data_IF_604167038389
#
_entry.id   IF_604167038389
#
_cell.length_a   1.000
_cell.length_b   1.000
_cell.length_c   1.000
_cell.angle_alpha   90.00
_cell.angle_beta   90.00
_cell.angle_gamma   90.00
#
_symmetry.space_group_name_H-M   'P 1'
#
loop_
_entity.id
_entity.type
_entity.pdbx_description
1 polymer ?
#
# COMPACT_ATOMS: atom_id res chain seq x y z
N UNK A 1 -17.23 -40.37 -18.89
CA UNK A 1 -17.78 -39.51 -17.92
C UNK A 1 -17.35 -38.45 -18.11
N UNK A 2 -18.11 -37.62 -18.06
CA UNK A 2 -18.08 -35.89 -18.55
C UNK A 2 -18.59 -35.10 -17.39
N UNK A 3 -17.87 -34.52 -16.36
CA UNK A 3 -18.47 -33.87 -15.59
C UNK A 3 -18.73 -32.37 -16.19
N UNK A 4 -19.82 -31.91 -16.15
CA UNK A 4 -20.07 -30.31 -16.61
C UNK A 4 -20.18 -29.79 -15.24
N UNK A 5 -19.35 -28.94 -15.11
CA UNK A 5 -19.40 -28.29 -13.96
C UNK A 5 -20.63 -27.19 -13.91
N UNK A 6 -22.04 -26.79 -13.01
CA UNK A 6 -22.72 -26.17 -13.33
C UNK A 6 -22.61 -24.87 -13.39
N UNK A 7 -23.39 -23.92 -14.56
CA UNK A 7 -23.04 -22.50 -14.82
C UNK A 7 -22.97 -21.77 -13.23
N UNK A 8 -22.20 -20.75 -12.87
CA UNK A 8 -22.06 -20.16 -11.89
C UNK A 8 -22.80 -18.82 -11.98
N UNK A 9 -24.25 -19.29 -11.48
CA UNK A 9 -25.66 -17.80 -11.60
C UNK A 9 -25.02 -16.48 -11.14
N UNK A 10 -24.99 -15.78 -12.57
CA UNK A 10 -25.03 -14.44 -12.37
C UNK A 10 -26.08 -13.62 -11.37
N UNK A 11 -25.81 -13.24 -10.12
CA UNK A 11 -26.35 -12.33 -9.18
C UNK A 11 -26.42 -10.98 -10.22
N UNK A 12 -27.54 -10.73 -10.14
CA UNK A 12 -28.03 -9.08 -10.66
C UNK A 12 -28.18 -8.37 -9.52
N UNK A 13 -27.20 -7.87 -9.08
CA UNK A 13 -27.12 -6.76 -8.23
C UNK A 13 -27.81 -5.70 -8.23
N UNK A 14 -29.35 -5.40 -8.57
CA UNK A 14 -29.83 -3.82 -8.80
C UNK A 14 -29.88 -2.25 -7.75
N UNK A 15 -28.93 -2.39 -6.66
CA UNK A 15 -28.74 -1.71 -5.46
C UNK A 15 -27.95 -2.15 -4.64
N UNK A 16 -26.48 -1.59 -4.81
CA UNK A 16 -25.61 -2.09 -3.72
C UNK A 16 -25.96 -1.48 -2.56
N UNK A 17 -25.76 -2.25 -1.10
CA UNK A 17 -26.14 -1.98 0.20
C UNK A 17 -25.52 -0.71 0.51
N UNK A 18 -25.74 0.19 0.85
CA UNK A 18 -25.30 1.30 1.70
C UNK A 18 -24.23 0.39 2.73
N UNK A 19 -23.01 0.83 2.69
CA UNK A 19 -21.67 1.08 3.18
C UNK A 19 -21.33 2.06 4.15
N UNK A 20 -20.91 1.26 5.20
CA UNK A 20 -20.60 2.50 6.35
C UNK A 20 -19.26 3.38 5.69
N UNK A 21 -19.18 4.52 5.83
CA UNK A 21 -17.66 4.95 5.58
C UNK A 21 -16.74 4.43 6.44
N UNK A 22 -15.40 3.71 6.00
CA UNK A 22 -14.67 3.35 6.67
C UNK A 22 -14.12 4.10 7.90
N UNK A 23 -13.83 4.30 9.25
CA UNK A 23 -13.26 4.57 10.41
C UNK A 23 -12.52 5.65 9.88
N UNK A 24 -11.63 6.84 10.08
CA UNK A 24 -10.45 7.81 9.95
C UNK A 24 -9.19 6.71 10.20
N UNK A 25 -8.44 6.98 9.13
CA UNK A 25 -6.75 6.10 9.86
C UNK A 25 -5.87 7.31 10.42
N UNK A 26 -4.96 6.76 10.72
CA UNK A 26 -3.76 7.89 11.09
C UNK A 26 -2.55 7.54 10.31
N UNK A 27 -2.04 8.55 9.45
CA UNK A 27 -0.63 8.08 9.12
C UNK A 27 0.58 7.90 10.06
N UNK A 28 1.13 7.05 10.82
CA UNK A 28 1.75 6.65 11.66
C UNK A 28 3.14 6.94 10.88
N UNK A 29 3.67 6.66 9.80
CA UNK A 29 5.08 7.23 9.20
C UNK A 29 4.77 7.34 7.87
N UNK A 30 6.00 8.69 7.22
CA UNK A 30 6.10 8.63 6.15
C UNK A 30 7.42 8.00 5.54
N UNK A 31 7.61 7.41 4.50
CA UNK A 31 9.27 6.83 4.15
C UNK A 31 9.35 7.02 2.52
N UNK A 32 10.49 7.29 2.70
CA UNK A 32 11.32 7.72 1.08
C UNK A 32 12.51 6.63 1.60
N UNK A 33 13.22 6.60 -0.05
CA UNK A 33 13.49 6.04 -0.56
C UNK A 33 14.93 6.14 -1.63
N UNK A 34 16.09 5.82 -1.81
CA UNK A 34 16.47 5.98 -3.22
C UNK A 34 16.75 4.41 -3.52
N UNK A 35 17.27 4.45 -4.97
CA UNK A 35 17.83 3.06 -5.25
C UNK A 35 18.83 2.62 -4.78
N UNK A 36 18.41 1.57 -4.10
CA UNK A 36 19.86 0.26 -3.79
C UNK A 36 19.84 -0.84 -4.09
N UNK A 37 21.51 -1.45 -4.01
CA UNK A 37 20.97 -3.25 -4.59
C UNK A 37 20.26 -3.91 -3.30
N UNK A 38 19.34 -4.36 -3.96
CA UNK A 38 18.82 -5.84 -3.48
C UNK A 38 19.38 -6.85 -3.92
N UNK A 39 20.10 -7.92 -3.44
CA UNK A 39 20.76 -9.07 -3.82
C UNK A 39 21.38 -8.48 -5.29
N UNK A 40 21.54 -8.98 -6.35
CA UNK A 40 22.32 -7.76 -7.83
C UNK A 40 21.19 -7.33 -8.72
N UNK A 41 20.56 -6.96 -8.13
CA UNK A 41 19.36 -5.93 -8.59
C UNK A 41 18.81 -4.64 -8.15
N UNK A 42 18.85 -3.61 -8.87
CA UNK A 42 18.29 -2.31 -8.18
C UNK A 42 17.19 -2.40 -8.09
N UNK A 43 17.14 -1.73 -6.45
CA UNK A 43 15.73 -1.55 -6.15
C UNK A 43 14.97 -0.38 -4.84
N UNK A 44 13.71 -0.16 -5.08
CA UNK A 44 13.18 1.07 -4.31
C UNK A 44 12.92 0.53 -3.29
N UNK A 45 13.02 -0.54 -2.98
CA UNK A 45 12.28 -0.66 -1.74
C UNK A 45 12.38 -0.97 -0.41
N UNK A 46 13.90 -0.45 -0.55
CA UNK A 46 14.12 0.05 1.11
C UNK A 46 13.53 1.64 0.93
N UNK A 47 12.49 1.63 1.84
CA UNK A 47 12.47 3.08 2.41
C UNK A 47 12.53 3.38 3.94
N UNK A 48 13.33 4.51 4.24
CA UNK A 48 13.61 4.64 5.53
C UNK A 48 12.01 5.75 6.05
N UNK A 49 11.90 5.73 7.43
CA UNK A 49 10.78 6.80 7.60
C UNK A 49 11.64 8.56 7.77
N UNK A 50 11.12 9.20 7.20
CA UNK A 50 11.51 10.70 6.97
C UNK A 50 11.03 11.44 8.72
N UNK A 51 12.53 12.05 9.19
CA UNK A 51 12.11 12.51 10.63
C UNK A 51 11.44 13.83 10.12
N UNK A 52 11.47 14.47 9.09
CA UNK A 52 10.61 15.98 8.09
C UNK A 52 9.19 15.41 7.62
N UNK A 53 8.22 16.70 7.39
CA UNK A 53 7.57 17.00 6.49
C UNK A 53 8.23 16.64 4.86
N UNK A 54 6.77 15.81 4.41
CA UNK A 54 7.19 15.41 3.10
C UNK A 54 6.83 16.03 1.77
N UNK A 55 7.03 16.22 0.96
CA UNK A 55 6.49 16.99 -0.12
C UNK A 55 6.08 16.09 -1.14
N UNK A 56 4.26 15.80 -1.33
CA UNK A 56 4.04 14.71 -2.26
C UNK A 56 4.02 15.36 -3.83
N UNK A 57 3.90 14.64 -4.71
CA UNK A 57 3.29 14.95 -5.85
C UNK A 57 3.06 14.01 -6.47
N UNK A 58 2.62 14.66 -7.72
CA UNK A 58 1.50 13.63 -9.06
C UNK A 58 2.53 12.20 -9.13
N UNK A 59 3.94 11.88 -9.21
CA UNK A 59 4.60 11.01 -9.33
C UNK A 59 5.21 10.34 -7.91
N UNK A 60 5.21 10.93 -6.97
CA UNK A 60 5.48 10.42 -5.63
C UNK A 60 6.01 11.49 -4.76
N UNK A 61 6.58 10.92 -3.71
CA UNK A 61 7.00 11.58 -2.76
C UNK A 61 8.23 12.23 -3.20
N UNK A 62 8.92 14.21 -2.61
CA UNK A 62 10.34 14.08 -2.77
C UNK A 62 10.83 13.75 -2.30
N UNK A 63 12.20 13.42 -3.45
CA UNK A 63 13.06 12.40 -2.72
C UNK A 63 13.15 10.96 -2.32
N UNK A 64 11.95 10.62 -3.01
CA UNK A 64 11.62 8.72 -3.31
C UNK A 64 11.66 8.78 -4.82
N UNK A 65 12.39 7.33 -5.08
CA UNK A 65 12.80 7.19 -6.38
C UNK A 65 12.31 5.80 -6.50
N UNK A 66 11.84 5.11 -7.53
CA UNK A 66 11.24 3.77 -8.05
C UNK A 66 12.55 3.49 -9.12
N UNK A 67 12.63 2.45 -9.56
CA UNK A 67 13.32 1.37 -10.12
C UNK A 67 12.02 0.60 -11.45
N UNK A 68 12.08 1.09 -12.52
CA UNK A 68 11.81 0.60 -14.27
C UNK A 68 10.04 2.07 -14.26
N UNK A 69 9.98 2.41 -15.01
CA UNK A 69 9.09 3.64 -15.86
C UNK A 69 7.57 2.79 -15.58
N UNK A 70 7.64 1.41 -15.56
CA UNK A 70 6.17 0.41 -15.57
C UNK A 70 6.44 0.45 -13.63
N UNK A 71 7.01 0.76 -12.74
CA UNK A 71 6.65 0.39 -11.19
C UNK A 71 6.38 1.87 -10.57
N UNK A 72 6.17 2.71 -11.54
CA UNK A 72 6.15 4.21 -11.02
C UNK A 72 5.16 4.92 -11.79
N UNK A 73 4.56 6.50 -11.52
CA UNK A 73 3.53 6.91 -12.98
C UNK A 73 2.73 7.37 -11.86
N UNK A 74 1.49 8.01 -12.37
CA UNK A 74 0.36 8.66 -11.54
C UNK A 74 -0.24 7.75 -10.92
N UNK A 75 -0.79 6.40 -11.56
CA UNK A 75 -1.52 5.46 -10.67
C UNK A 75 -0.15 4.98 -9.61
N UNK A 76 0.67 5.26 -9.34
CA UNK A 76 1.97 4.47 -8.43
C UNK A 76 2.44 5.39 -7.56
N UNK A 77 1.74 6.61 -7.09
CA UNK A 77 2.92 7.95 -6.82
C UNK A 77 3.71 7.45 -5.70
N UNK A 78 2.74 6.64 -4.34
CA UNK A 78 2.82 6.30 -3.15
C UNK A 78 2.10 5.19 -2.92
N UNK A 79 3.05 4.30 -2.18
CA UNK A 79 2.28 2.97 -1.63
C UNK A 79 1.74 2.71 -0.29
N UNK A 80 1.07 2.80 0.28
CA UNK A 80 0.39 2.54 1.25
C UNK A 80 -0.05 1.10 2.04
N UNK A 81 0.76 0.81 3.21
CA UNK A 81 0.66 0.18 4.14
C UNK A 81 -0.60 -0.22 5.57
N UNK A 82 -0.92 -0.75 5.57
CA UNK A 82 -1.71 -0.92 7.30
C UNK A 82 -1.08 -1.38 8.19
N UNK A 83 -0.43 -0.92 9.59
CA UNK A 83 -0.06 -1.41 10.65
C UNK A 83 -0.22 -2.64 11.10
N UNK A 84 -1.76 -2.93 11.56
CA UNK A 84 -2.31 -4.11 11.62
C UNK A 84 -1.29 -5.65 11.34
N UNK A 85 -1.16 -5.36 9.84
CA UNK A 85 -0.69 -6.76 9.24
C UNK A 85 0.72 -7.14 9.82
N UNK A 86 1.74 -5.95 10.20
CA UNK A 86 2.58 -6.02 10.75
C UNK A 86 2.85 -6.92 11.93
N UNK A 87 1.84 -7.29 12.90
CA UNK A 87 1.85 -8.17 14.05
C UNK A 87 1.48 -9.83 13.51
N UNK A 88 0.70 -10.05 12.50
CA UNK A 88 0.34 -11.09 11.88
C UNK A 88 1.61 -11.79 11.64
N UNK A 89 2.15 -10.81 10.29
CA UNK A 89 3.59 -11.27 9.98
C UNK A 89 4.86 -11.67 10.78
N UNK A 90 4.45 -11.30 11.72
CA UNK A 90 5.72 -11.85 12.83
C UNK A 90 5.57 -12.83 13.68
N UNK A 91 4.18 -12.99 13.84
CA UNK A 91 3.96 -14.28 14.50
C UNK A 91 3.99 -15.40 13.78
N UNK A 92 3.42 -15.06 12.35
CA UNK A 92 3.88 -16.26 11.39
C UNK A 92 4.58 -16.88 10.94
N UNK A 93 5.91 -15.73 10.65
CA UNK A 93 7.17 -15.75 10.68
C UNK A 93 8.02 -15.69 11.83
N UNK A 94 7.65 -15.99 13.10
CA UNK A 94 8.35 -15.67 14.39
C UNK A 94 10.20 -16.44 14.33
N UNK A 95 10.69 -16.81 13.16
CA UNK A 95 11.93 -17.24 13.09
C UNK A 95 12.62 -16.08 12.51
N UNK A 96 12.40 -15.21 11.73
CA UNK A 96 12.98 -14.01 11.56
C UNK A 96 11.50 -12.62 11.06
N UNK A 97 11.40 -12.26 12.67
CA UNK A 97 10.07 -11.34 13.06
C UNK A 97 11.14 -9.65 12.33
N UNK A 98 12.14 -9.49 12.78
CA UNK A 98 13.55 -9.03 12.20
C UNK A 98 12.66 -7.90 10.74
N UNK A 99 12.39 -9.01 10.16
CA UNK A 99 12.07 -8.85 8.14
C UNK A 99 11.06 -8.38 8.15
N UNK A 100 9.86 -8.41 9.24
CA UNK A 100 8.66 -7.74 9.17
C UNK A 100 8.57 -6.51 10.06
N UNK A 101 9.45 -5.66 9.66
CA UNK A 101 9.67 -4.30 10.21
C UNK A 101 8.71 -3.49 9.69
N UNK A 102 8.22 -2.39 10.39
CA UNK A 102 7.78 -0.67 9.56
C UNK A 102 8.88 -0.67 7.96
N UNK A 103 7.98 -0.55 7.19
CA UNK A 103 8.98 -0.73 5.96
C UNK A 103 9.41 -1.43 5.42
N UNK A 104 8.84 -2.40 5.84
CA UNK A 104 9.79 -3.74 5.34
C UNK A 104 8.93 -4.58 3.99
N UNK A 105 7.94 -3.99 3.63
CA UNK A 105 7.14 -4.23 2.48
C UNK A 105 7.46 -2.98 1.42
N UNK A 106 8.19 -2.10 1.60
CA UNK A 106 8.58 -0.85 0.81
C UNK A 106 7.65 0.03 0.77
N UNK A 107 6.70 0.06 1.75
CA UNK A 107 5.04 1.24 1.76
C UNK A 107 6.04 2.54 1.69
N UNK A 108 5.31 3.44 1.71
CA UNK A 108 5.59 5.07 1.64
C UNK A 108 4.76 5.62 2.74
N UNK A 109 3.60 5.04 3.12
CA UNK A 109 2.67 5.23 4.22
C UNK A 109 2.32 4.48 4.78
N UNK A 110 3.37 4.36 6.44
CA UNK A 110 2.28 3.56 6.98
C UNK A 110 0.98 3.73 7.79
N UNK A 111 -0.24 3.69 7.89
CA UNK A 111 -1.15 3.94 8.45
C UNK A 111 -2.24 2.80 9.59
N UNK A 112 -3.21 3.53 10.07
CA UNK A 112 -3.96 2.69 10.90
C UNK A 112 -5.39 2.82 9.77
N UNK A 113 -6.21 1.48 10.22
CA UNK A 113 -7.49 1.46 9.90
C UNK A 113 -7.69 1.39 8.53
N UNK A 114 -7.02 1.28 7.59
CA UNK A 114 -6.93 1.68 6.01
C UNK A 114 -6.27 0.35 5.73
N UNK A 115 -7.59 -0.69 5.34
CA UNK A 115 -7.20 -2.63 5.14
C UNK A 115 -7.79 -2.71 3.92
N UNK A 116 -7.70 -4.10 3.42
CA UNK A 116 -8.57 -3.82 1.98
C UNK A 116 -10.08 -4.11 1.89
N UNK A 117 -10.55 -4.25 3.21
CA UNK A 117 -12.09 -4.78 3.65
C UNK A 117 -12.30 -3.53 3.87
N UNK A 118 -11.61 -2.29 3.74
CA UNK A 118 -12.31 -1.21 4.19
C UNK A 118 -12.04 0.00 2.87
N UNK A 119 -11.47 -0.44 2.17
CA UNK A 119 -11.08 1.06 1.47
C UNK A 119 -11.50 0.20 -0.55
N UNK A 120 -11.47 1.12 -1.51
CA UNK A 120 -11.95 0.84 -2.67
C UNK A 120 -11.09 1.34 -3.74
N UNK A 121 -11.05 1.32 -4.61
CA UNK A 121 -10.36 1.86 -5.67
C UNK A 121 -11.26 2.91 -6.41
N UNK A 122 -10.46 3.83 -6.30
CA UNK A 122 -11.79 5.43 -6.59
C UNK A 122 -11.63 6.45 -5.20
N UNK A 123 -11.43 5.51 -4.28
CA UNK A 123 -11.78 6.21 -2.95
C UNK A 123 -10.53 7.56 -2.87
N UNK A 124 -10.74 8.51 -2.37
CA UNK A 124 -9.97 10.03 -1.87
C UNK A 124 -10.28 10.07 -0.82
N UNK A 125 -9.02 9.94 -0.35
CA UNK A 125 -8.25 10.53 1.05
C UNK A 125 -7.50 11.64 1.06
N UNK A 126 -7.73 12.74 2.41
CA UNK A 126 -7.27 13.73 2.67
C UNK A 126 -5.68 13.16 4.12
N UNK A 127 -5.19 13.16 3.77
CA UNK A 127 -3.71 13.08 4.18
C UNK A 127 -2.69 14.61 5.11
N UNK A 128 -2.98 14.67 6.19
CA UNK A 128 -2.90 15.90 7.05
C UNK A 128 -3.64 16.98 6.68
N UNK A 129 -3.51 18.37 6.35
CA UNK A 129 -4.66 19.20 5.85
C UNK A 129 -4.89 19.76 4.35
N UNK A 130 -4.15 18.80 3.76
CA UNK A 130 -4.10 19.13 2.36
C UNK A 130 -3.84 18.70 1.13
N UNK A 131 -3.21 17.31 1.40
CA UNK A 131 -2.81 16.19 0.03
C UNK A 131 -3.63 15.32 0.04
N UNK A 132 -4.34 15.25 -1.11
CA UNK A 132 -5.06 14.63 -1.52
C UNK A 132 -4.70 13.29 -2.74
N UNK A 133 -5.30 12.23 -1.93
CA UNK A 133 -4.85 10.50 -2.30
C UNK A 133 -5.96 10.01 -3.19
N UNK A 134 -6.00 9.58 -4.21
CA UNK A 134 -6.64 8.46 -4.72
C UNK A 134 -6.54 7.01 -4.92
N UNK A 135 -6.86 6.18 -3.92
CA UNK A 135 -6.37 4.51 -4.55
C UNK A 135 -6.97 4.35 -5.57
N UNK A 136 -5.43 3.91 -6.28
CA UNK A 136 -5.67 3.24 -7.79
C UNK A 136 -5.51 1.91 -8.42
N UNK A 137 -5.02 1.37 -7.58
CA UNK A 137 -4.86 -0.38 -7.51
C UNK A 137 -4.43 -0.75 -6.70
N UNK A 138 -4.67 -1.76 -6.11
CA UNK A 138 -4.09 -2.88 -5.63
C UNK A 138 -2.82 -3.47 -5.65
N UNK A 139 -1.63 -3.40 -4.77
CA UNK A 139 -0.14 -3.80 -5.08
C UNK A 139 -0.14 -4.64 -5.22
N UNK A 140 0.14 -5.92 -6.29
CA UNK A 140 0.34 -6.67 -6.19
C UNK A 140 2.08 -7.67 -6.10
N UNK A 141 2.08 -8.74 -4.95
CA UNK A 141 3.69 -8.74 -4.74
C UNK A 141 4.58 -9.12 -6.08
N UNK A 142 5.47 -8.75 -5.81
CA UNK A 142 6.47 -8.63 -7.11
C UNK A 142 7.89 -9.63 -6.21
N UNK A 143 8.48 -10.31 -7.27
CA UNK A 143 9.72 -10.68 -7.13
C UNK A 143 10.41 -10.75 -6.06
N UNK A 144 10.54 -9.36 -6.08
CA UNK A 144 11.93 -8.51 -5.26
C UNK A 144 11.55 -8.20 -3.93
N UNK A 145 9.80 -8.28 -3.56
CA UNK A 145 9.55 -8.49 -2.33
C UNK A 145 9.76 -9.43 -1.27
N UNK A 146 9.79 -10.62 -2.14
CA UNK A 146 9.97 -12.22 -2.03
C UNK A 146 11.27 -12.51 -1.84
N UNK A 147 12.43 -11.01 -3.02
CA UNK A 147 14.14 -11.12 -2.47
C UNK A 147 14.51 -10.45 -0.80
N UNK A 148 13.52 -9.69 -0.52
CA UNK A 148 13.60 -9.02 0.39
C UNK A 148 13.42 -9.79 1.96
N UNK A 149 12.24 -10.61 1.41
CA UNK A 149 11.98 -11.14 2.69
C UNK A 149 12.18 -12.61 2.65
N UNK A 150 13.60 -12.94 2.18
CA UNK A 150 13.85 -14.11 2.41
C UNK A 150 13.30 -15.63 1.94
N UNK A 151 11.89 -14.94 0.89
CA UNK A 151 11.02 -16.21 0.14
C UNK A 151 9.60 -16.45 0.95
N UNK A 152 9.32 -15.30 1.80
CA UNK A 152 8.57 -15.50 2.82
C UNK A 152 7.27 -14.88 2.86
N UNK A 153 7.47 -13.71 1.44
CA UNK A 153 6.62 -12.62 1.09
C UNK A 153 5.32 -13.75 0.50
N UNK A 154 5.30 -15.01 -0.13
CA UNK A 154 4.38 -15.85 -0.80
C UNK A 154 3.77 -17.10 0.04
N UNK A 155 4.03 -16.85 1.55
CA UNK A 155 3.26 -17.40 2.56
C UNK A 155 1.68 -17.57 2.67
N UNK A 156 1.68 -16.17 2.44
CA UNK A 156 0.05 -15.61 2.68
C UNK A 156 -0.54 -15.54 1.27
N UNK A 157 -1.93 -15.50 0.98
CA UNK A 157 -2.82 -14.92 -0.15
C UNK A 157 -2.42 -13.69 -0.30
N UNK A 158 -2.66 -13.25 -1.57
CA UNK A 158 -2.34 -11.71 -2.42
C UNK A 158 -2.84 -10.87 -1.87
N UNK A 159 -4.43 -10.88 -0.93
CA UNK A 159 -4.87 -10.31 -0.34
C UNK A 159 -4.52 -9.95 1.28
N UNK A 160 -3.81 -10.40 1.73
CA UNK A 160 -2.95 -10.20 2.68
C UNK A 160 -1.76 -9.06 2.91
N UNK A 161 -1.42 -8.78 1.49
CA UNK A 161 0.00 -8.22 0.90
C UNK A 161 -0.82 -7.31 0.39
N UNK A 162 -1.52 -6.53 0.11
CA UNK A 162 -2.12 -5.27 -0.44
C UNK A 162 -1.92 -4.09 0.75
N UNK A 163 -0.90 -3.47 -0.22
CA UNK A 163 -0.80 -1.90 -0.41
C UNK A 163 -1.82 -1.57 -1.76
N UNK A 164 -1.83 -0.54 -1.44
CA UNK A 164 -2.04 0.61 -2.70
C UNK A 164 -1.55 1.25 -2.84
N UNK A 165 -1.69 1.42 -4.72
CA UNK A 165 -1.01 3.10 -5.39
C UNK A 165 -1.58 3.51 -5.65
N UNK A 166 -1.34 5.02 -5.56
CA UNK A 166 -2.44 6.42 -5.22
C UNK A 166 -1.97 6.67 -6.18
N UNK A 167 -2.43 7.92 -6.93
CA UNK A 167 -2.25 9.56 -7.09
C UNK A 167 -2.94 10.37 -6.30
N UNK A 168 -1.59 11.51 -6.27
CA UNK A 168 -1.54 13.07 -5.49
C UNK A 168 -1.59 13.82 -6.55
N UNK A 169 -2.33 14.65 -5.90
CA UNK A 169 -3.16 15.79 -6.83
C UNK A 169 -2.55 17.36 -6.49
N UNK A 170 -2.04 17.34 -4.78
CA UNK A 170 -1.91 18.60 -3.85
C UNK A 170 -0.19 18.40 -3.61
N UNK A 171 0.39 19.02 -3.53
CA UNK A 171 1.80 19.37 -3.21
C UNK A 171 2.05 19.97 -1.98
N UNK A 172 1.65 19.51 -1.48
CA UNK A 172 2.13 20.44 0.24
C UNK A 172 3.21 18.89 1.32
N UNK A 173 3.85 19.28 1.98
CA UNK A 173 4.30 19.25 3.14
C UNK A 173 3.27 18.09 4.01
N UNK A 174 3.21 16.68 4.34
CA UNK A 174 2.68 16.05 5.04
C UNK A 174 3.52 15.68 6.17
N UNK A 175 3.51 15.29 7.33
CA UNK A 175 3.83 14.73 8.86
C UNK A 175 2.84 13.68 9.09
N UNK A 176 3.32 13.04 10.32
CA UNK A 176 2.26 11.67 10.73
C UNK A 176 1.09 12.68 11.30
N UNK A 177 -0.19 12.61 10.70
CA UNK A 177 -1.36 13.04 10.67
C UNK A 177 -2.73 12.38 10.70
N UNK A 178 -3.98 12.42 10.68
CA UNK A 178 -5.29 11.67 10.37
C UNK A 178 -5.12 11.93 8.70
N UNK A 179 -5.83 10.26 8.51
CA UNK A 179 -6.56 10.28 7.17
C UNK A 179 -7.63 10.21 7.11
N UNK A 180 -8.33 11.34 6.62
CA UNK A 180 -9.66 11.69 6.43
C UNK A 180 -10.69 11.04 4.56
N UNK A 181 -11.20 9.98 4.87
CA UNK A 181 -11.57 9.61 3.63
C UNK A 181 -12.98 10.91 3.34
N UNK A 182 -12.48 11.50 1.85
CA UNK A 182 -13.60 12.64 1.34
C UNK A 182 -14.61 12.22 0.65
N UNK A 183 -14.11 10.71 -0.29
CA UNK A 183 -15.47 10.37 -1.13
C UNK A 183 -14.80 8.88 -1.21
N UNK A 184 -15.73 8.14 -1.33
CA UNK A 184 -15.96 6.52 -1.86
C UNK A 184 -16.61 6.78 -2.82
#
# INVERSE_FOLDING_TARGET
MSYCTPDITKEIIIQLPSVSLPKPGTVLQIRSGKVSMLGSEPSGIFKIERPDPAFFGKTGIAGNEHVYCTHGGIDRAIMQYDSSHYADWRTENCRQPQLFQFGGFGENILSTNLTEENICIGDIYQLGGRVLVQVSKPRNPCYKLNLRLNGRAFLKEPRELVAWDGSCELFEPVMSDEVTLLSS
#
